data_IF_966080398467
#
_entry.id   IF_966080398467
#
_cell.length_a   1.000
_cell.length_b   1.000
_cell.length_c   1.000
_cell.angle_alpha   90.00
_cell.angle_beta   90.00
_cell.angle_gamma   90.00
#
_symmetry.space_group_name_H-M   'P 1'
#
loop_
_entity.id
_entity.type
_entity.pdbx_description
1 polymer ?
#
# COMPACT_ATOMS: atom_id res chain seq x y z
N UNK A 1 15.59 -3.18 12.41
CA UNK A 1 14.43 -2.41 12.23
C UNK A 1 13.67 -2.95 11.15
N UNK A 2 12.10 -2.50 11.11
CA UNK A 2 10.65 -2.96 10.31
C UNK A 2 10.56 -2.28 9.57
N UNK A 3 10.66 -2.64 8.15
CA UNK A 3 10.22 -1.81 7.37
C UNK A 3 8.19 -1.86 7.39
N UNK A 4 7.94 -0.60 6.98
CA UNK A 4 6.57 0.03 6.96
C UNK A 4 5.84 0.14 5.24
N UNK A 5 4.80 -0.64 4.46
CA UNK A 5 5.04 -0.19 3.48
C UNK A 5 3.07 0.22 3.66
N UNK A 6 2.88 0.73 3.11
CA UNK A 6 0.96 1.44 2.74
C UNK A 6 0.55 1.78 1.20
N UNK A 7 -0.69 0.80 1.28
CA UNK A 7 -0.92 1.16 -0.49
C UNK A 7 -0.35 0.55 -1.25
N UNK A 8 0.29 1.23 -2.47
CA UNK A 8 0.95 0.37 -3.45
C UNK A 8 3.01 0.39 -3.26
N UNK A 9 3.05 1.13 -1.98
CA UNK A 9 4.44 0.72 -1.27
C UNK A 9 4.53 -0.56 -0.74
N UNK A 10 3.72 -0.98 -0.82
CA UNK A 10 3.47 -2.66 -0.11
C UNK A 10 4.65 -3.87 -0.92
N UNK A 11 4.62 -3.65 -2.09
CA UNK A 11 5.20 -4.41 -3.54
C UNK A 11 6.02 -4.09 -3.30
N UNK A 12 7.24 -2.94 -2.83
CA UNK A 12 8.32 -2.33 -2.62
C UNK A 12 8.94 -2.99 -1.83
N UNK A 13 8.36 -3.28 -0.44
CA UNK A 13 8.99 -3.87 0.61
C UNK A 13 10.56 -4.40 0.23
N UNK A 14 10.62 -5.95 -0.39
CA UNK A 14 11.51 -6.44 -0.68
C UNK A 14 12.63 -5.80 -1.37
N UNK A 15 12.03 -4.97 -2.49
CA UNK A 15 13.17 -4.33 -2.93
C UNK A 15 14.00 -3.25 -2.16
N UNK A 16 13.48 -2.77 -1.55
CA UNK A 16 14.08 -1.84 -0.12
C UNK A 16 15.14 -2.24 0.84
N UNK A 17 14.30 -3.64 1.15
CA UNK A 17 14.94 -4.25 2.09
C UNK A 17 16.45 -4.62 1.47
N UNK A 18 16.10 -5.05 0.36
CA UNK A 18 17.95 -5.61 -0.57
C UNK A 18 18.81 -4.33 -0.19
N UNK A 19 18.32 -2.82 -0.36
CA UNK A 19 18.88 -1.80 -0.60
C UNK A 19 19.34 -1.40 0.52
N UNK A 20 18.76 -1.49 1.83
CA UNK A 20 19.02 -1.09 3.02
C UNK A 20 19.72 -2.41 3.72
N UNK A 21 19.39 -3.54 3.50
CA UNK A 21 21.16 -4.35 3.96
C UNK A 21 20.14 -5.43 5.38
N UNK A 22 21.44 -5.62 5.90
CA UNK A 22 20.81 -7.00 6.76
C UNK A 22 20.25 -6.20 8.61
N UNK A 23 20.49 -5.02 8.36
CA UNK A 23 19.09 -4.25 9.46
C UNK A 23 18.13 -4.12 9.62
N UNK A 24 17.34 -4.99 8.26
CA UNK A 24 16.00 -5.29 8.14
C UNK A 24 15.46 -6.80 8.64
N UNK A 25 14.71 -6.76 9.60
CA UNK A 25 14.46 -7.74 10.15
C UNK A 25 12.83 -7.72 9.68
N UNK A 26 12.00 -7.63 9.33
CA UNK A 26 10.33 -7.92 8.66
C UNK A 26 9.58 -6.97 8.19
N UNK A 27 8.90 -7.18 8.00
CA UNK A 27 7.96 -5.94 7.37
C UNK A 27 6.43 -6.37 7.41
N UNK A 28 5.81 -5.01 7.67
CA UNK A 28 4.32 -4.61 8.20
C UNK A 28 3.84 -4.02 6.86
N UNK A 29 2.72 -4.64 6.36
CA UNK A 29 1.95 -4.31 5.09
C UNK A 29 0.84 -4.06 5.39
N UNK A 30 0.54 -2.26 5.13
CA UNK A 30 -0.68 -1.64 6.11
C UNK A 30 -1.79 -1.08 4.48
N UNK A 31 -2.35 -2.22 4.59
CA UNK A 31 -3.48 -2.24 3.19
C UNK A 31 -3.38 -1.89 2.42
N UNK A 32 -1.83 -3.12 2.05
CA UNK A 32 -1.29 -2.75 0.73
C UNK A 32 -1.30 -4.03 -0.30
N UNK A 33 -0.49 -3.39 -1.74
CA UNK A 33 0.08 -4.66 -2.35
C UNK A 33 0.98 -5.45 -2.02
N UNK A 34 0.87 -6.60 -1.71
CA UNK A 34 1.91 -7.94 -1.66
C UNK A 34 2.40 -8.19 -3.11
N UNK A 35 3.91 -8.20 -3.10
CA UNK A 35 4.58 -8.87 -3.66
C UNK A 35 4.44 -9.14 -5.56
N UNK A 36 4.79 -8.61 -6.36
CA UNK A 36 4.32 -8.93 -7.20
C UNK A 36 5.71 -9.35 -8.48
N UNK A 37 6.59 -9.94 -8.09
CA UNK A 37 7.97 -10.11 -9.08
C UNK A 37 7.82 -10.03 -10.48
N UNK A 38 8.45 -9.50 -11.27
CA UNK A 38 8.20 -9.71 -12.97
C UNK A 38 7.08 -8.68 -13.75
N UNK A 39 6.29 -8.65 -12.49
CA UNK A 39 4.88 -8.21 -12.91
C UNK A 39 4.76 -6.58 -12.48
N UNK A 40 3.68 -5.63 -13.78
CA UNK A 40 3.85 -4.30 -13.48
C UNK A 40 2.70 -3.96 -12.49
N UNK A 41 2.10 -2.97 -11.97
CA UNK A 41 0.83 -2.86 -11.72
C UNK A 41 -0.05 -2.65 -12.17
N UNK A 42 -0.30 -2.32 -13.19
CA UNK A 42 -1.23 -2.66 -14.56
C UNK A 42 -1.43 -4.21 -14.74
N UNK A 43 -0.49 -5.01 -14.34
CA UNK A 43 -0.31 -6.14 -14.44
C UNK A 43 -1.50 -7.04 -13.23
N UNK A 44 -1.58 -6.40 -11.98
CA UNK A 44 -1.95 -6.59 -11.07
C UNK A 44 -3.39 -6.05 -10.69
N UNK A 45 -3.79 -5.32 -11.29
CA UNK A 45 -5.04 -4.38 -11.38
C UNK A 45 -5.68 -4.84 -11.90
N UNK A 46 -7.23 -4.89 -11.78
CA UNK A 46 -8.39 -5.34 -12.10
C UNK A 46 -8.33 -4.97 -13.78
N UNK A 47 -8.68 -4.92 -14.10
CA UNK A 47 -9.03 -4.63 -16.47
C UNK A 47 -9.68 -3.72 -16.05
N UNK A 48 -10.46 -3.20 -15.96
CA UNK A 48 -11.50 -1.85 -15.69
C UNK A 48 -10.52 -0.81 -14.87
N UNK A 49 -10.01 -1.24 -13.95
CA UNK A 49 -9.27 -0.24 -12.88
C UNK A 49 -8.13 0.45 -14.22
N UNK A 50 -7.10 -0.68 -14.39
CA UNK A 50 -6.19 -0.29 -15.31
C UNK A 50 -6.34 0.60 -17.05
N UNK A 51 -7.76 -0.32 -17.09
CA UNK A 51 -8.22 0.67 -18.73
C UNK A 51 -8.70 2.35 -18.38
N UNK A 52 -9.45 2.52 -16.86
CA UNK A 52 -9.82 3.56 -16.30
C UNK A 52 -8.54 4.30 -16.14
N UNK A 53 -7.65 4.20 -15.85
CA UNK A 53 -6.22 4.83 -15.15
C UNK A 53 -5.41 4.83 -16.47
N UNK A 54 -5.36 4.33 -17.14
CA UNK A 54 -4.66 4.44 -18.62
C UNK A 54 -4.96 5.86 -18.97
N UNK A 55 -6.44 5.40 -19.53
CA UNK A 55 -7.41 6.54 -20.24
C UNK A 55 -7.14 7.92 -19.61
N UNK A 56 -6.91 8.52 -18.21
CA UNK A 56 -6.63 9.50 -17.76
C UNK A 56 -5.17 10.35 -17.79
N UNK A 57 -4.06 9.26 -18.37
CA UNK A 57 -2.84 9.70 -19.20
C UNK A 57 -3.25 10.82 -20.18
N UNK A 58 -2.18 11.90 -19.80
CA UNK A 58 -2.02 13.04 -20.91
C UNK A 58 -0.36 13.33 -20.86
N UNK A 59 0.39 13.28 -21.76
CA UNK A 59 1.79 13.59 -22.15
C UNK A 59 2.45 12.39 -21.96
N UNK A 60 2.17 11.24 -21.61
CA UNK A 60 2.55 9.68 -20.74
C UNK A 60 2.93 10.29 -18.95
N UNK A 61 1.87 11.32 -19.07
CA UNK A 61 1.58 11.36 -17.29
C UNK A 61 -0.10 11.11 -16.39
N UNK A 62 -0.19 10.79 -15.20
CA UNK A 62 -1.16 10.57 -14.69
C UNK A 62 -1.59 11.95 -13.62
N UNK A 63 -2.59 12.51 -13.90
CA UNK A 63 -3.15 13.24 -13.00
C UNK A 63 -2.81 12.88 -11.55
N UNK A 64 -2.95 13.50 -10.15
CA UNK A 64 -3.26 13.09 -9.25
C UNK A 64 -4.09 11.83 -9.02
N UNK A 65 -3.61 11.18 -7.88
CA UNK A 65 -4.30 10.27 -7.82
C UNK A 65 -5.75 10.20 -7.21
N UNK A 66 -6.42 11.14 -6.85
CA UNK A 66 -7.54 11.67 -5.79
C UNK A 66 -8.70 11.85 -7.56
N UNK A 67 -7.81 12.45 -8.33
CA UNK A 67 -8.65 12.42 -9.92
C UNK A 67 -8.77 11.39 -10.26
N UNK A 68 -8.31 9.86 -10.06
CA UNK A 68 -8.65 8.92 -10.54
C UNK A 68 -9.70 8.29 -10.06
N UNK A 69 -10.33 9.00 -9.14
CA UNK A 69 -11.87 8.03 -8.53
C UNK A 69 -12.66 9.60 -8.23
N UNK A 70 -13.86 9.24 -8.76
CA UNK A 70 -15.66 10.46 -8.30
C UNK A 70 -15.13 10.58 -7.09
N UNK A 71 -15.21 12.64 -7.45
CA UNK A 71 -14.71 13.17 -6.20
C UNK A 71 -15.30 13.27 -4.87
N UNK A 72 -16.38 12.48 -4.44
CA UNK A 72 -17.18 12.38 -3.68
C UNK A 72 -16.31 11.38 -2.72
N UNK A 73 -15.77 10.49 -3.25
CA UNK A 73 -14.94 9.71 -2.25
C UNK A 73 -14.07 10.33 -2.01
N UNK A 74 -13.25 10.94 -1.94
CA UNK A 74 -12.12 11.59 -1.13
C UNK A 74 -13.05 12.58 0.12
N UNK A 75 -13.69 13.24 -0.65
CA UNK A 75 -14.87 13.55 0.65
C UNK A 75 -15.47 12.61 1.75
N UNK A 76 -15.69 11.72 1.72
CA UNK A 76 -15.91 10.73 2.42
C UNK A 76 -15.20 10.36 3.44
N UNK A 77 -13.73 9.51 2.59
CA UNK A 77 -12.65 9.10 3.34
C UNK A 77 -12.02 10.30 4.07
N UNK A 78 -12.01 11.72 3.59
CA UNK A 78 -11.23 12.44 4.75
C UNK A 78 -12.81 13.89 4.48
N UNK A 79 -13.37 13.79 5.72
CA UNK A 79 -14.34 14.94 5.93
C UNK A 79 -14.19 16.01 6.42
N UNK A 80 -12.55 16.41 7.05
CA UNK A 80 -12.02 17.49 7.21
C UNK A 80 -11.00 17.78 6.10
N UNK A 81 -12.17 19.09 5.56
CA UNK A 81 -11.86 20.20 4.39
C UNK A 81 -10.09 20.47 4.49
N UNK A 82 -10.15 21.18 6.02
CA UNK A 82 -8.27 21.36 5.63
C UNK A 82 -7.91 20.27 5.68
N UNK A 83 -7.77 19.36 6.28
CA UNK A 83 -6.83 18.22 5.94
C UNK A 83 -6.88 17.21 4.47
N UNK A 84 -7.99 17.50 3.74
CA UNK A 84 -7.73 17.09 2.60
C UNK A 84 -7.56 17.68 1.33
N UNK A 85 -7.76 19.11 1.58
CA UNK A 85 -7.12 19.70 0.84
C UNK A 85 -5.11 20.33 0.74
N UNK A 86 -5.14 20.16 1.98
CA UNK A 86 -3.39 19.88 2.29
C UNK A 86 -3.03 18.60 1.76
N UNK A 87 -3.82 17.43 2.36
CA UNK A 87 -3.22 16.10 1.36
C UNK A 87 -3.23 16.12 -0.16
N UNK A 88 -4.39 16.70 -0.84
CA UNK A 88 -4.29 16.64 -2.35
C UNK A 88 -3.03 17.82 -2.82
N UNK A 89 -2.88 18.87 -1.93
CA UNK A 89 -1.63 19.61 -2.41
C UNK A 89 -0.24 19.09 -2.53
N UNK A 90 -0.10 18.03 -1.96
CA UNK A 90 1.07 17.12 -1.35
C UNK A 90 0.86 16.03 -2.58
N UNK A 91 -0.20 15.71 -3.14
CA UNK A 91 0.10 14.39 -4.62
C UNK A 91 0.63 14.95 -5.73
N UNK A 92 1.47 13.62 -5.67
CA UNK A 92 2.37 14.23 -7.03
C UNK A 92 1.26 13.58 -8.67
N UNK A 93 1.61 14.40 -9.85
CA UNK A 93 1.20 13.62 -10.69
C UNK A 93 2.47 12.49 -11.20
N UNK A 94 2.22 11.00 -11.58
CA UNK A 94 3.02 10.12 -11.82
C UNK A 94 3.14 9.95 -13.09
N UNK A 95 4.30 9.41 -13.84
CA UNK A 95 4.85 9.14 -15.16
C UNK A 95 4.28 7.95 -15.60
N UNK A 96 3.43 7.20 -16.30
CA UNK A 96 2.44 6.13 -16.75
C UNK A 96 3.67 5.01 -16.65
N UNK A 97 4.75 5.45 -16.73
CA UNK A 97 5.75 4.28 -16.95
C UNK A 97 6.31 3.67 -15.26
N UNK A 98 5.93 4.34 -14.57
CA UNK A 98 6.13 3.97 -13.38
C UNK A 98 5.15 3.15 -12.86
N UNK A 99 4.04 2.82 -13.60
CA UNK A 99 2.57 1.77 -13.58
C UNK A 99 3.03 0.93 -14.44
N UNK A 100 4.08 0.83 -15.48
CA UNK A 100 4.46 -0.31 -16.58
C UNK A 100 5.36 -1.07 -15.93
N UNK A 101 6.20 0.11 -15.32
CA UNK A 101 8.00 -0.39 -14.64
C UNK A 101 7.32 -1.90 -14.02
N UNK A 102 7.78 -3.55 -14.46
CA UNK A 102 7.91 -4.59 -13.59
C UNK A 102 8.65 -4.64 -12.58
N UNK A 103 7.97 -4.82 -11.31
CA UNK A 103 8.64 -4.69 -10.12
C UNK A 103 10.00 -5.89 -9.47
N UNK A 104 10.79 -5.60 -8.98
CA UNK A 104 11.79 -6.32 -8.99
C UNK A 104 11.85 -7.58 -8.39
N UNK A 105 12.15 -8.37 -8.65
CA UNK A 105 12.47 -9.57 -7.99
C UNK A 105 13.68 -9.55 -6.70
N UNK A 106 13.40 -9.22 -5.67
CA UNK A 106 13.57 -8.96 -4.28
C UNK A 106 13.25 -10.37 -3.26
N UNK A 107 14.63 -10.97 -3.00
CA UNK A 107 13.79 -12.02 -2.08
C UNK A 107 12.60 -11.87 -0.94
N UNK A 108 11.89 -11.87 -0.59
CA UNK A 108 11.30 -12.36 0.95
C UNK A 108 11.63 -12.22 2.01
N UNK A 109 10.70 -12.43 3.32
CA UNK A 109 11.03 -12.97 4.08
C UNK A 109 10.30 -14.39 4.54
N UNK A 110 10.79 -14.77 5.62
CA UNK A 110 9.56 -15.83 6.03
C UNK A 110 9.09 -15.15 6.30
N UNK A 111 7.59 -16.34 7.02
CA UNK A 111 6.33 -15.66 6.96
C UNK A 111 6.67 -15.18 8.54
N UNK A 112 7.31 -16.09 9.14
CA UNK A 112 7.44 -15.03 10.88
C UNK A 112 7.57 -13.90 11.12
N UNK A 113 8.59 -13.00 9.94
CA UNK A 113 8.84 -11.89 9.83
C UNK A 113 8.14 -10.98 8.88
N UNK A 114 6.40 -11.33 8.44
CA UNK A 114 5.69 -10.69 7.64
C UNK A 114 4.58 -10.16 8.24
N UNK A 115 4.16 -9.43 8.36
CA UNK A 115 2.50 -9.01 9.04
C UNK A 115 1.78 -7.98 8.22
N UNK A 116 0.51 -8.58 8.18
CA UNK A 116 -0.59 -7.60 7.03
C UNK A 116 -1.02 -6.78 8.55
N UNK A 117 -1.43 -5.83 8.18
CA UNK A 117 -2.89 -4.70 8.69
C UNK A 117 -3.57 -4.78 7.58
N UNK A 118 -4.99 -5.36 7.87
CA UNK A 118 -6.04 -4.75 6.45
C UNK A 118 -6.82 -3.74 7.00
N UNK A 119 -7.15 -2.42 6.15
CA UNK A 119 -8.23 -1.35 6.82
C UNK A 119 -9.29 -1.17 5.86
N UNK A 120 -9.18 -1.91 4.60
CA UNK A 120 -10.25 -1.31 4.04
C UNK A 120 -10.64 -2.59 2.89
N UNK A 121 -11.88 -2.90 2.08
CA UNK A 121 -12.12 -4.04 1.60
C UNK A 121 -11.61 -4.48 0.36
N UNK A 122 -11.00 -2.98 -0.20
CA UNK A 122 -10.31 -3.59 -1.64
C UNK A 122 -9.18 -4.29 -1.20
N UNK A 123 -8.64 -4.70 -0.05
CA UNK A 123 -7.27 -5.11 0.13
C UNK A 123 -7.87 -6.09 0.54
N UNK A 124 -9.10 -6.82 1.34
CA UNK A 124 -9.50 -8.11 1.56
C UNK A 124 -8.78 -9.43 0.86
N UNK A 125 -8.78 -9.36 -0.20
CA UNK A 125 -8.03 -10.61 -1.17
C UNK A 125 -6.53 -10.81 -0.93
N UNK A 126 -5.85 -9.56 -0.28
CA UNK A 126 -4.15 -9.17 -0.22
C UNK A 126 -4.10 -9.85 1.10
N UNK A 127 -5.04 -9.60 2.40
CA UNK A 127 -4.78 -9.72 3.54
C UNK A 127 -5.29 -11.25 3.76
N UNK A 128 -6.12 -11.94 2.88
CA UNK A 128 -6.65 -13.43 2.53
C UNK A 128 -5.47 -14.19 2.48
N UNK A 129 -4.19 -13.85 1.19
CA UNK A 129 -3.38 -14.51 1.01
C UNK A 129 -2.07 -14.23 1.97
N UNK A 130 -2.43 -13.36 2.21
CA UNK A 130 -1.05 -13.54 3.85
C UNK A 130 -1.59 -13.89 4.99
N UNK A 131 -2.29 -14.32 5.06
CA UNK A 131 -3.24 -15.64 5.82
C UNK A 131 -2.73 -16.47 5.61
N UNK A 132 -2.92 -16.66 4.26
CA UNK A 132 -2.78 -17.99 3.57
C UNK A 132 -1.12 -18.56 3.53
N UNK A 133 0.07 -17.51 3.43
CA UNK A 133 1.25 -17.66 3.82
C UNK A 133 1.28 -17.59 5.14
N UNK A 134 0.80 -17.61 6.03
CA UNK A 134 0.85 -17.77 7.18
C UNK A 134 1.71 -16.55 8.52
N UNK A 135 1.35 -15.37 7.19
CA UNK A 135 1.40 -14.09 8.34
C UNK A 135 0.78 -13.92 9.56
N UNK A 136 1.36 -12.96 10.05
CA UNK A 136 0.19 -12.51 11.22
C UNK A 136 -0.63 -11.40 10.97
N UNK A 137 -2.42 -11.53 10.88
CA UNK A 137 -2.91 -10.54 9.75
C UNK A 137 -4.02 -10.01 11.21
N UNK A 138 -4.40 -8.45 10.77
CA UNK A 138 -5.22 -7.95 11.55
C UNK A 138 -5.65 -6.91 10.77
N UNK A 139 -7.30 -7.69 10.92
CA UNK A 139 -8.14 -6.64 10.38
C UNK A 139 -8.90 -5.44 11.12
N UNK A 140 -8.41 -4.19 10.55
CA UNK A 140 -9.35 -3.23 11.40
C UNK A 140 -10.14 -2.62 11.10
N UNK A 141 -11.26 -2.51 11.33
CA UNK A 141 -12.94 -2.01 10.69
C UNK A 141 -11.91 -0.12 10.84
N UNK A 142 -11.76 -0.03 9.69
CA UNK A 142 -11.27 1.40 8.95
C UNK A 142 -11.58 1.57 7.82
N UNK A 143 -10.68 2.44 7.11
CA UNK A 143 -10.54 2.69 5.83
C UNK A 143 -9.04 2.94 5.68
N UNK A 144 -8.95 3.00 3.85
CA UNK A 144 -7.91 3.11 3.16
C UNK A 144 -6.65 4.23 3.93
N UNK A 145 -7.64 5.32 4.42
CA UNK A 145 -6.95 6.67 4.41
C UNK A 145 -6.73 6.67 5.99
N UNK A 146 -7.46 6.12 6.70
CA UNK A 146 -7.22 5.91 7.75
C UNK A 146 -6.17 6.39 8.52
N UNK A 147 -5.17 5.68 8.26
CA UNK A 147 -3.43 6.84 8.62
C UNK A 147 -3.36 8.30 8.48
N UNK A 148 -4.13 9.09 7.73
CA UNK A 148 -4.09 10.30 7.86
C UNK A 148 -5.82 11.12 9.02
N UNK A 149 -6.52 10.02 8.89
CA UNK A 149 -7.45 10.62 9.70
C UNK A 149 -7.44 9.77 10.97
N UNK A 150 -7.24 9.04 10.86
CA UNK A 150 -7.27 8.89 12.61
C UNK A 150 -6.10 7.82 12.71
N UNK A 151 -4.65 8.39 12.96
CA UNK A 151 -3.45 8.63 13.07
C UNK A 151 -2.77 7.46 14.70
N UNK A 152 -3.16 8.27 15.40
CA UNK A 152 -3.01 7.46 16.63
C UNK A 152 -3.78 5.84 17.16
N UNK A 153 -5.25 6.06 16.64
CA UNK A 153 -5.89 4.66 16.30
C UNK A 153 -4.75 3.90 15.45
N UNK A 154 -4.37 3.81 13.92
CA UNK A 154 -3.57 3.19 13.41
C UNK A 154 -2.16 2.96 14.08
N UNK A 155 -1.65 4.15 14.05
CA UNK A 155 -0.59 3.55 15.05
C UNK A 155 -0.26 2.97 15.92
N UNK A 156 -1.41 2.50 16.55
CA UNK A 156 -1.04 1.74 17.52
C UNK A 156 -1.71 0.48 16.97
N UNK A 157 -2.33 0.27 15.63
CA UNK A 157 -2.49 -1.63 15.30
C UNK A 157 -1.15 -1.69 14.86
N UNK A 158 -0.02 -0.60 13.91
CA UNK A 158 1.01 -1.12 13.53
C UNK A 158 1.89 -1.31 14.48
N UNK A 159 2.27 -0.75 15.57
CA UNK A 159 3.06 -1.08 16.37
C UNK A 159 3.09 -2.37 17.08
N UNK A 160 1.54 -3.32 17.27
CA UNK A 160 1.32 -4.27 17.17
C UNK A 160 2.12 -5.12 16.26
N UNK A 161 1.55 -4.96 15.26
CA UNK A 161 2.64 -6.03 14.09
C UNK A 161 3.71 -5.61 13.95
N UNK A 162 4.48 -4.40 14.29
CA UNK A 162 5.76 -4.28 14.07
C UNK A 162 6.28 -5.74 15.08
N UNK A 163 5.68 -5.41 16.24
CA UNK A 163 5.91 -5.98 17.65
C UNK A 163 6.37 -7.87 17.85
N UNK A 164 5.61 -8.05 16.67
CA UNK A 164 5.48 -9.24 16.40
C UNK A 164 6.07 -9.79 15.29
N UNK A 165 6.51 -9.08 14.27
CA UNK A 165 7.90 -9.43 13.47
C UNK A 165 9.19 -9.39 14.16
N UNK A 166 9.17 -8.38 15.12
CA UNK A 166 10.68 -7.89 15.43
C UNK A 166 10.59 -9.08 16.77
N UNK A 167 9.63 -10.05 17.06
CA UNK A 167 10.04 -11.18 18.52
C UNK A 167 10.42 -12.29 17.73
N UNK A 168 11.05 -12.36 16.23
CA UNK A 168 11.38 -13.68 15.53
C UNK A 168 13.01 -13.53 14.63
#
# INVERSE_FOLDING_TARGET
>A
MVLVGHSGAGALLPAVAEVVGTDVHGAVFVDALLPHPGNSWFDTAPVQLREQVAGLARAGRLPRWHDWLPSDVLDTLVSDVGLRERFIAELPTMPVAYFEEPAPNAPGWPASRCAYVRLSEAYAGAADEAERQGWWVHRENADHLALLTQPARIAGVIARAVAVVADT
#
